data_IF_774316683626
#
_entry.id   IF_774316683626
#
_cell.length_a   1.000
_cell.length_b   1.000
_cell.length_c   1.000
_cell.angle_alpha   90.00
_cell.angle_beta   90.00
_cell.angle_gamma   90.00
#
_symmetry.space_group_name_H-M   'P 1'
#
loop_
_entity.id
_entity.type
_entity.pdbx_description
1 polymer ?
#
# COMPACT_ATOMS: atom_id res chain seq x y z
N UNK A 1 17.11 5.79 11.62
CA UNK A 1 15.95 5.98 11.01
C UNK A 1 15.88 4.49 9.83
N UNK A 2 14.32 4.29 9.16
CA UNK A 2 13.93 2.75 8.65
C UNK A 2 15.00 3.43 7.29
N UNK A 3 15.02 4.04 6.74
CA UNK A 3 15.65 4.29 5.30
C UNK A 3 17.30 4.19 5.70
N UNK A 4 18.36 4.46 6.94
CA UNK A 4 19.28 4.03 6.89
C UNK A 4 19.46 2.91 7.38
N UNK A 5 18.64 1.83 7.95
CA UNK A 5 18.81 1.00 8.28
C UNK A 5 18.78 0.30 7.40
N UNK A 6 17.63 0.49 6.34
CA UNK A 6 17.45 -0.50 4.86
C UNK A 6 19.08 -0.22 3.69
N UNK A 7 19.66 0.86 3.87
CA UNK A 7 20.38 1.28 3.31
C UNK A 7 21.87 0.62 3.21
N UNK A 8 21.93 0.15 4.96
CA UNK A 8 22.74 -0.58 5.76
C UNK A 8 22.75 -2.19 5.70
N UNK A 9 21.56 -2.12 5.43
CA UNK A 9 21.50 -4.20 5.38
C UNK A 9 21.97 -4.16 3.16
N UNK A 10 21.40 -3.28 2.48
CA UNK A 10 21.82 -3.47 1.36
C UNK A 10 22.97 -2.76 0.99
N UNK A 11 24.08 -2.56 1.79
CA UNK A 11 25.29 -2.50 1.30
C UNK A 11 25.84 -3.69 2.12
N UNK A 12 24.84 -4.66 2.48
CA UNK A 12 26.01 -6.38 2.67
C UNK A 12 25.23 -7.18 1.63
N UNK A 13 24.34 -6.08 0.66
CA UNK A 13 23.90 -7.28 0.04
C UNK A 13 22.49 -7.62 0.59
N UNK A 14 21.62 -7.27 1.37
CA UNK A 14 20.81 -8.14 2.21
C UNK A 14 19.26 -6.90 2.29
N UNK A 15 18.35 -7.23 2.74
CA UNK A 15 17.29 -6.74 2.37
C UNK A 15 16.08 -6.90 3.62
N UNK A 16 15.69 -5.90 3.60
CA UNK A 16 14.19 -5.32 5.04
C UNK A 16 13.23 -4.99 4.10
N UNK A 17 12.40 -5.22 3.16
CA UNK A 17 11.37 -5.45 2.75
C UNK A 17 10.64 -3.96 2.69
N UNK A 18 10.06 -3.99 4.13
CA UNK A 18 9.20 -2.73 4.31
C UNK A 18 9.14 -1.45 4.19
N UNK A 19 8.93 -1.10 3.32
CA UNK A 19 8.97 0.43 2.49
C UNK A 19 7.82 1.32 2.77
N UNK A 20 7.98 2.09 4.37
CA UNK A 20 6.34 2.64 4.39
C UNK A 20 6.90 4.25 3.77
N UNK A 21 5.90 5.05 3.27
CA UNK A 21 6.06 5.86 2.86
C UNK A 21 6.97 7.12 3.50
N UNK A 22 6.76 6.80 4.88
CA UNK A 22 7.66 7.94 5.72
C UNK A 22 9.09 7.11 5.87
N UNK A 23 9.37 6.53 4.91
CA UNK A 23 10.94 5.44 5.59
C UNK A 23 11.84 6.52 5.97
N UNK A 24 11.96 7.95 5.41
CA UNK A 24 12.93 9.04 5.68
C UNK A 24 12.80 9.73 7.58
N UNK A 25 11.75 9.51 7.95
CA UNK A 25 11.65 9.63 9.04
C UNK A 25 11.01 8.93 10.32
N UNK A 26 10.58 8.08 10.00
CA UNK A 26 9.93 6.98 10.95
C UNK A 26 10.93 6.21 11.64
N UNK A 27 10.90 5.43 12.72
CA UNK A 27 12.08 4.90 13.52
C UNK A 27 11.71 3.33 13.53
N UNK A 28 12.09 2.03 13.49
CA UNK A 28 11.92 0.89 13.45
C UNK A 28 10.84 0.33 14.77
N UNK A 29 10.97 0.72 15.51
CA UNK A 29 10.53 1.08 16.71
C UNK A 29 9.25 1.21 16.99
N UNK A 30 8.65 2.32 15.91
CA UNK A 30 7.18 2.95 15.86
C UNK A 30 6.59 2.56 14.64
N UNK A 31 7.43 1.63 13.56
CA UNK A 31 6.91 0.67 12.61
C UNK A 31 6.32 -0.68 13.23
N UNK A 32 7.22 -1.23 14.27
CA UNK A 32 6.57 -2.17 14.95
C UNK A 32 4.96 -2.33 16.09
N UNK A 33 5.39 -0.91 16.52
CA UNK A 33 4.60 -0.63 17.26
C UNK A 33 2.95 -0.14 16.43
N UNK A 34 3.26 -0.07 15.28
CA UNK A 34 2.47 0.36 14.50
C UNK A 34 1.55 -0.78 13.51
N UNK A 35 2.44 -1.82 13.44
CA UNK A 35 2.44 -2.66 12.60
C UNK A 35 2.52 -2.45 11.18
N UNK A 36 3.41 -1.77 10.88
CA UNK A 36 3.16 -0.28 9.65
C UNK A 36 3.73 -1.24 8.34
N UNK A 37 3.32 -1.23 7.51
CA UNK A 37 3.45 -2.31 6.01
C UNK A 37 3.53 -0.91 4.76
N UNK A 38 3.33 -0.98 3.64
CA UNK A 38 3.70 -0.17 2.81
C UNK A 38 3.66 -1.04 1.12
N UNK A 39 3.61 -0.54 -0.07
CA UNK A 39 3.98 -1.15 -1.02
C UNK A 39 4.10 -2.37 -1.41
N UNK A 40 5.22 -2.94 -0.68
CA UNK A 40 5.58 -4.47 -0.89
C UNK A 40 5.17 -5.05 0.14
N UNK A 41 3.91 -5.04 1.03
CA UNK A 41 3.65 -6.16 2.22
C UNK A 41 2.84 -7.23 1.51
N UNK A 42 2.21 -6.62 -0.25
CA UNK A 42 1.47 -7.74 -1.22
C UNK A 42 2.55 -9.30 -1.18
N UNK A 43 3.79 -8.68 -1.30
CA UNK A 43 4.50 -10.09 -1.56
C UNK A 43 5.28 -10.30 0.24
N UNK A 44 5.85 -9.59 0.85
CA UNK A 44 6.75 -9.31 1.66
C UNK A 44 5.79 -9.65 2.81
N UNK A 45 5.00 -9.28 3.02
CA UNK A 45 4.07 -9.04 4.62
C UNK A 45 4.71 -7.73 4.89
N UNK A 46 3.81 -7.23 6.32
CA UNK A 46 4.13 -6.23 7.06
C UNK A 46 5.19 -6.37 8.29
N UNK A 47 5.45 -5.15 8.88
CA UNK A 47 6.99 -5.61 9.63
C UNK A 47 6.50 -6.85 10.83
N UNK A 48 5.05 -7.41 11.09
CA UNK A 48 5.20 -8.73 11.70
C UNK A 48 6.00 -9.27 11.56
N UNK A 49 6.18 -9.69 10.60
CA UNK A 49 6.36 -10.43 9.40
C UNK A 49 7.79 -10.73 9.34
N UNK A 50 8.51 -9.68 9.88
CA UNK A 50 9.94 -9.54 9.70
C UNK A 50 10.66 -9.66 11.41
N UNK A 51 10.04 -9.79 12.26
CA UNK A 51 10.45 -9.53 13.71
C UNK A 51 10.61 -11.47 14.48
N UNK A 52 11.71 -11.66 14.37
CA UNK A 52 12.03 -12.93 15.77
C UNK A 52 12.11 -12.63 16.76
N UNK A 53 12.95 -11.18 17.44
CA UNK A 53 12.53 -10.63 18.97
C UNK A 53 12.82 -9.34 19.04
N UNK A 54 12.11 -8.94 19.93
CA UNK A 54 12.05 -7.84 20.90
C UNK A 54 12.45 -7.73 22.20
N UNK A 55 13.46 -6.62 22.51
CA UNK A 55 13.54 -5.82 23.55
C UNK A 55 12.20 -4.98 24.30
N UNK A 56 11.77 -5.21 25.50
CA UNK A 56 10.93 -4.20 25.75
C UNK A 56 10.90 -4.11 26.97
N UNK A 57 10.89 -2.95 27.53
CA UNK A 57 10.69 -2.21 29.22
C UNK A 57 9.23 -2.10 29.14
N UNK A 58 8.69 -2.81 30.16
CA UNK A 58 7.43 -2.54 30.87
C UNK A 58 7.08 -1.56 31.44
N UNK A 59 5.26 -1.11 31.44
CA UNK A 59 5.01 -0.05 32.70
C UNK A 59 5.62 0.24 33.90
N UNK A 60 6.32 -1.34 34.45
CA UNK A 60 6.76 -1.14 36.19
C UNK A 60 8.47 -1.13 35.88
N UNK A 61 8.81 -0.64 34.17
CA UNK A 61 10.41 -0.72 34.58
C UNK A 61 10.99 -2.26 33.83
N UNK A 62 10.71 -3.62 34.16
CA UNK A 62 10.92 -4.77 33.70
C UNK A 62 11.35 -4.55 32.51
N UNK A 63 12.53 -5.27 32.39
CA UNK A 63 13.12 -5.21 30.66
C UNK A 63 12.78 -6.94 30.39
N UNK A 64 12.47 -7.36 29.44
CA UNK A 64 11.87 -8.96 29.04
C UNK A 64 12.43 -8.56 27.77
N UNK A 65 12.88 -9.73 26.35
CA UNK A 65 13.24 -10.37 25.48
C UNK A 65 11.91 -11.13 25.10
N UNK A 66 11.41 -10.99 24.16
CA UNK A 66 10.06 -11.57 23.69
C UNK A 66 10.16 -12.61 23.06
N UNK A 67 11.29 -13.09 22.45
CA UNK A 67 11.43 -14.28 21.34
C UNK A 67 12.82 -14.50 21.84
N UNK A 68 13.43 -15.00 20.55
CA UNK A 68 14.36 -15.72 19.96
C UNK A 68 15.21 -15.19 19.08
N UNK A 69 16.59 -15.15 18.34
CA UNK A 69 17.29 -14.82 17.03
C UNK A 69 17.14 -16.15 16.30
N UNK A 70 16.12 -16.55 16.17
CA UNK A 70 16.16 -18.18 15.19
C UNK A 70 14.66 -17.96 14.81
N UNK A 71 14.66 -18.64 13.56
CA UNK A 71 13.18 -18.36 12.47
C UNK A 71 12.00 -19.46 13.53
N UNK A 72 12.66 -20.73 14.05
CA UNK A 72 11.48 -21.24 14.49
C UNK A 72 11.73 -21.14 15.97
N UNK A 73 11.03 -20.74 16.21
CA UNK A 73 10.84 -20.48 18.41
C UNK A 73 8.99 -20.83 18.72
N UNK A 74 9.28 -22.01 19.14
CA UNK A 74 7.63 -22.80 19.72
C UNK A 74 7.67 -23.18 20.99
N UNK A 75 8.44 -22.48 21.87
CA UNK A 75 8.62 -22.74 23.34
C UNK A 75 8.31 -22.00 23.60
N UNK A 76 6.57 -21.95 24.03
CA UNK A 76 5.64 -20.83 24.66
C UNK A 76 4.84 -20.25 23.97
N UNK A 77 4.61 -19.23 24.27
CA UNK A 77 3.35 -18.32 23.40
C UNK A 77 4.53 -16.79 22.76
N UNK A 78 3.72 -16.54 21.46
CA UNK A 78 4.54 -15.74 20.83
C UNK A 78 3.86 -14.23 21.26
N UNK A 79 4.97 -13.57 22.28
CA UNK A 79 5.03 -12.58 23.02
C UNK A 79 5.40 -11.63 22.01
N UNK A 80 6.01 -11.73 21.19
CA UNK A 80 6.30 -10.76 20.02
C UNK A 80 5.75 -10.55 19.32
N UNK A 81 4.62 -11.02 19.16
CA UNK A 81 3.17 -11.01 18.25
C UNK A 81 2.54 -9.92 18.81
N UNK A 82 2.37 -10.05 20.54
CA UNK A 82 1.73 -9.58 21.21
C UNK A 82 2.05 -7.65 21.46
N UNK A 83 3.16 -7.88 21.79
CA UNK A 83 3.93 -6.53 21.00
C UNK A 83 3.67 -5.54 20.02
N UNK A 84 3.68 -6.12 19.42
CA UNK A 84 3.56 -5.57 17.51
C UNK A 84 1.95 -5.17 17.13
N UNK A 85 1.96 -3.92 16.87
CA UNK A 85 0.90 -3.59 16.42
C UNK A 85 -0.33 -2.69 17.90
N UNK A 86 0.71 -2.76 19.30
CA UNK A 86 -0.08 -2.99 20.52
C UNK A 86 0.10 -0.96 20.34
N UNK A 87 1.22 -0.31 19.63
CA UNK A 87 0.91 1.39 20.05
C UNK A 87 1.48 1.78 21.04
N UNK A 88 2.53 1.03 21.91
CA UNK A 88 3.34 1.31 22.83
C UNK A 88 2.42 0.97 24.03
N UNK A 89 0.87 0.60 24.11
CA UNK A 89 0.02 0.54 25.34
C UNK A 89 0.84 -0.59 25.83
N UNK A 90 1.47 -1.88 25.62
CA UNK A 90 1.91 -2.83 26.40
C UNK A 90 2.87 -2.41 26.98
N UNK A 91 4.22 -1.33 26.74
CA UNK A 91 5.47 -1.45 26.44
C UNK A 91 6.41 -0.63 25.61
N UNK A 92 7.53 -0.48 25.74
CA UNK A 92 8.45 0.37 25.13
C UNK A 92 9.29 -0.57 24.20
N UNK A 93 9.42 -0.72 22.90
CA UNK A 93 10.36 -0.94 22.56
C UNK A 93 11.40 -0.71 22.17
N UNK A 94 12.80 -1.26 22.72
CA UNK A 94 14.05 -0.84 22.82
C UNK A 94 14.97 -1.63 21.86
N UNK A 95 15.09 -2.49 21.57
CA UNK A 95 15.66 -3.39 20.83
C UNK A 95 14.74 -4.83 19.87
N UNK A 96 15.45 -4.54 18.44
CA UNK A 96 14.44 -5.58 17.31
C UNK A 96 15.57 -6.03 16.56
N UNK A 97 15.60 -7.81 16.79
CA UNK A 97 15.95 -8.36 15.91
C UNK A 97 15.27 -8.81 14.43
N UNK A 98 15.74 -8.29 13.70
CA UNK A 98 14.95 -8.54 12.33
C UNK A 98 15.83 -9.76 11.35
N UNK A 99 14.61 -10.76 10.59
CA UNK A 99 14.92 -11.33 9.46
C UNK A 99 15.08 -10.78 8.10
N UNK A 100 16.12 -10.96 7.31
CA UNK A 100 16.50 -9.98 6.20
C UNK A 100 16.26 -11.38 5.15
N UNK A 101 16.49 -10.91 3.83
CA UNK A 101 15.95 -11.91 2.95
C UNK A 101 17.93 -11.14 1.62
N UNK A 102 18.17 -11.81 0.89
CA UNK A 102 19.00 -11.23 -0.01
C UNK A 102 18.64 -10.14 -0.93
N UNK A 103 19.17 -9.40 -1.63
CA UNK A 103 18.93 -8.43 -2.67
C UNK A 103 17.98 -8.58 -3.42
N UNK A 104 16.89 -8.01 -3.74
CA UNK A 104 16.35 -8.79 -5.08
C UNK A 104 16.45 -7.80 -6.20
N UNK A 105 17.83 -8.46 -7.45
CA UNK A 105 19.11 -7.56 -7.98
C UNK A 105 17.75 -6.75 -9.09
N UNK A 106 17.05 -7.66 -9.63
CA UNK A 106 16.27 -6.90 -11.09
C UNK A 106 14.33 -6.87 -10.35
N UNK A 107 14.53 -5.92 -11.53
CA UNK A 107 12.70 -5.68 -11.25
C UNK A 107 12.32 -4.62 -12.49
N UNK A 108 10.69 -4.92 -12.40
CA UNK A 108 10.22 -4.43 -13.86
C UNK A 108 9.10 -3.16 -12.78
N UNK A 109 8.83 -2.19 -13.49
CA UNK A 109 7.71 -1.69 -13.09
C UNK A 109 6.84 -1.51 -14.14
N UNK A 110 5.23 -1.70 -14.22
CA UNK A 110 4.51 -1.45 -15.23
C UNK A 110 3.64 -0.40 -14.51
N UNK A 111 3.02 0.51 -15.37
CA UNK A 111 2.02 1.56 -15.38
C UNK A 111 1.03 0.97 -16.40
N UNK A 112 -0.23 0.60 -15.75
CA UNK A 112 -1.14 -0.26 -16.69
C UNK A 112 -2.22 0.78 -16.99
N UNK A 113 -3.12 1.42 -17.75
CA UNK A 113 -3.96 1.87 -18.14
C UNK A 113 -5.20 1.51 -18.05
N UNK A 114 -6.48 1.36 -17.46
CA UNK A 114 -7.73 1.06 -17.77
C UNK A 114 -8.87 2.39 -17.82
N UNK A 115 -9.52 2.25 -18.62
CA UNK A 115 -10.58 2.62 -19.22
C UNK A 115 -12.18 3.03 -18.43
N UNK A 116 -12.19 1.31 -17.42
CA UNK A 116 -13.20 1.49 -16.12
C UNK A 116 -12.12 0.48 -15.07
N UNK A 117 -12.22 1.81 -13.84
CA UNK A 117 -11.46 1.47 -12.54
C UNK A 117 -12.08 0.13 -12.24
N UNK A 118 -13.28 -0.77 -12.13
CA UNK A 118 -13.80 -2.00 -12.04
C UNK A 118 -13.24 -2.84 -12.42
N UNK A 119 -12.47 -2.60 -14.05
CA UNK A 119 -11.44 -4.17 -14.39
C UNK A 119 -10.50 -3.47 -14.21
N UNK A 120 -9.93 -2.38 -13.42
CA UNK A 120 -8.59 -2.37 -13.28
C UNK A 120 -9.02 -3.41 -11.90
N UNK A 121 -9.95 -3.20 -10.63
CA UNK A 121 -10.11 -3.89 -9.47
C UNK A 121 -10.12 -5.64 -9.95
N UNK A 122 -11.32 -5.42 -10.85
CA UNK A 122 -10.98 -7.18 -11.05
C UNK A 122 -9.51 -7.87 -11.90
N UNK A 123 -9.09 -7.33 -12.46
CA UNK A 123 -7.19 -7.21 -12.73
C UNK A 123 -7.00 -8.00 -11.45
N UNK A 124 -7.20 -7.27 -10.46
CA UNK A 124 -6.07 -7.27 -9.09
C UNK A 124 -6.29 -8.82 -8.75
N UNK A 125 -7.22 -9.27 -8.53
CA UNK A 125 -8.33 -10.28 -8.17
C UNK A 125 -7.49 -11.50 -8.44
N UNK A 126 -7.65 -11.13 -10.49
CA UNK A 126 -7.25 -12.06 -11.44
C UNK A 126 -5.34 -12.59 -11.63
N UNK A 127 -5.40 -11.06 -10.96
CA UNK A 127 -3.70 -11.70 -10.97
C UNK A 127 -3.09 -12.40 -10.15
N UNK A 128 -3.40 -12.88 -8.89
CA UNK A 128 -3.12 -13.70 -7.57
C UNK A 128 -3.93 -15.33 -8.04
N UNK A 129 -5.01 -15.00 -8.93
CA UNK A 129 -5.77 -16.43 -9.24
C UNK A 129 -4.99 -17.44 -10.24
N UNK A 130 -3.87 -16.18 -10.73
CA UNK A 130 -3.30 -16.84 -11.72
C UNK A 130 -2.16 -16.80 -11.18
N UNK A 131 -1.74 -17.19 -9.81
CA UNK A 131 -0.42 -17.56 -9.06
C UNK A 131 0.71 -16.23 -9.29
N UNK A 132 0.34 -15.04 -9.76
CA UNK A 132 1.25 -14.13 -10.09
C UNK A 132 1.70 -13.44 -8.50
N UNK A 133 2.68 -12.72 -8.23
CA UNK A 133 3.20 -12.41 -7.03
C UNK A 133 3.67 -11.10 -7.22
N UNK A 134 3.12 -10.39 -7.62
CA UNK A 134 4.06 -8.40 -7.67
C UNK A 134 4.52 -8.68 -6.41
N UNK A 135 5.78 -7.91 -6.43
CA UNK A 135 6.14 -6.99 -5.07
C UNK A 135 5.54 -5.64 -4.69
N UNK A 136 4.62 -5.05 -5.94
CA UNK A 136 3.99 -4.25 -5.47
C UNK A 136 2.41 -4.25 -6.68
N UNK A 137 1.52 -3.76 -5.99
CA UNK A 137 0.59 -3.75 -7.11
C UNK A 137 -0.57 -2.66 -6.50
N UNK A 138 -0.29 -1.42 -7.09
CA UNK A 138 -1.25 0.17 -6.79
C UNK A 138 -2.49 0.33 -7.36
N UNK A 139 -3.08 0.72 -6.97
CA UNK A 139 -4.37 1.33 -7.86
C UNK A 139 -4.67 2.78 -7.68
N UNK A 140 -4.65 3.07 -8.55
CA UNK A 140 -4.75 5.32 -8.31
C UNK A 140 -6.04 5.28 -9.52
N UNK A 141 -7.09 6.35 -8.88
CA UNK A 141 -7.91 6.48 -10.27
C UNK A 141 -7.27 7.51 -10.96
N UNK A 142 -7.99 8.11 -11.87
CA UNK A 142 -6.64 9.05 -13.04
C UNK A 142 -6.91 10.80 -12.72
N UNK A 143 -8.17 10.61 -11.70
CA UNK A 143 -8.02 11.98 -10.98
C UNK A 143 -6.67 11.85 -9.66
N UNK A 144 -6.40 10.87 -9.24
CA UNK A 144 -5.08 11.08 -8.46
C UNK A 144 -3.39 10.99 -8.92
N UNK A 145 -3.71 10.68 -10.28
CA UNK A 145 -2.61 10.66 -10.81
C UNK A 145 -2.56 12.03 -11.64
N UNK A 146 -3.43 12.88 -11.96
CA UNK A 146 -3.57 14.11 -12.46
C UNK A 146 -3.17 15.16 -11.22
N UNK A 147 -3.58 15.12 -10.16
CA UNK A 147 -3.20 15.58 -9.00
C UNK A 147 -1.70 15.30 -8.78
N UNK A 148 -0.91 14.37 -8.61
CA UNK A 148 0.02 14.23 -8.57
C UNK A 148 1.26 14.63 -9.62
N UNK A 149 0.74 14.33 -10.97
CA UNK A 149 1.83 15.47 -12.06
C UNK A 149 1.24 17.00 -11.66
N UNK A 150 0.56 17.12 -11.52
CA UNK A 150 0.00 18.86 -11.25
C UNK A 150 1.30 19.31 -9.66
N UNK A 151 0.88 18.62 -8.65
CA UNK A 151 1.66 18.84 -7.75
C UNK A 151 3.42 18.84 -7.75
N UNK A 152 3.78 17.51 -8.58
CA UNK A 152 5.66 17.75 -9.38
C UNK A 152 5.55 18.07 -10.03
N UNK A 153 4.82 18.80 -10.78
CA UNK A 153 5.22 19.18 -11.90
C UNK A 153 6.10 18.69 -13.33
N UNK A 154 5.35 17.02 -13.24
CA UNK A 154 5.98 16.67 -14.00
C UNK A 154 4.78 15.50 -14.91
N UNK A 155 4.92 16.62 -15.98
CA UNK A 155 3.66 15.96 -16.77
C UNK A 155 4.18 15.33 -18.04
N UNK A 156 5.24 14.40 -17.86
CA UNK A 156 5.76 13.21 -19.07
C UNK A 156 5.02 12.07 -19.32
N UNK A 157 4.40 11.99 -18.12
CA UNK A 157 3.41 10.93 -18.40
C UNK A 157 2.21 10.68 -19.24
N UNK A 158 2.23 10.54 -20.31
CA UNK A 158 1.16 10.21 -21.24
C UNK A 158 -0.56 9.55 -21.05
N UNK A 159 -1.46 10.17 -20.46
CA UNK A 159 -2.27 10.48 -20.25
C UNK A 159 -3.29 9.71 -21.73
N UNK A 160 -4.45 8.66 -21.74
CA UNK A 160 -5.20 8.89 -23.06
C UNK A 160 -6.69 9.83 -22.39
N UNK A 161 -7.26 10.28 -22.98
CA UNK A 161 -8.44 10.45 -22.70
C UNK A 161 -9.50 9.87 -22.06
N UNK A 162 -9.72 8.52 -22.81
CA UNK A 162 -10.70 7.28 -21.98
C UNK A 162 -9.76 6.88 -21.30
N UNK A 163 -8.36 6.74 -20.65
CA UNK A 163 -7.91 6.10 -19.28
C UNK A 163 -8.77 7.02 -18.05
N UNK A 164 -9.09 6.01 -17.86
CA UNK A 164 -9.82 6.36 -15.65
C UNK A 164 -9.18 5.75 -14.74
N UNK A 165 -8.74 4.85 -14.62
CA UNK A 165 -7.42 4.44 -13.97
C UNK A 165 -6.33 3.77 -13.93
N UNK A 166 -5.69 3.90 -13.00
CA UNK A 166 -3.84 2.96 -13.10
C UNK A 166 -3.59 1.60 -12.07
N UNK A 167 -2.98 0.80 -12.73
CA UNK A 167 -2.56 -0.47 -11.78
C UNK A 167 -1.26 0.30 -12.08
N UNK A 168 -0.41 0.36 -10.93
CA UNK A 168 1.19 0.47 -10.74
C UNK A 168 1.72 -0.99 -10.35
N UNK A 169 2.33 -2.04 -11.29
CA UNK A 169 2.73 -3.22 -10.77
C UNK A 169 4.10 -3.20 -10.87
N UNK A 170 4.71 -3.34 -9.82
CA UNK A 170 6.06 -3.57 -9.46
C UNK A 170 6.24 -5.58 -9.50
N UNK A 171 7.19 -6.03 -10.66
CA UNK A 171 8.00 -7.16 -9.86
C UNK A 171 9.17 -7.44 -9.79
N UNK A 172 9.43 -8.17 -8.81
CA UNK A 172 11.41 -8.12 -8.84
C UNK A 172 11.48 -10.18 -8.97
N UNK A 173 12.75 -10.09 -8.85
CA UNK A 173 13.70 -11.52 -9.26
C UNK A 173 14.65 -11.18 -8.20
N UNK A 174 15.31 -12.47 -8.08
CA UNK A 174 17.08 -12.80 -6.79
C UNK A 174 17.37 -13.16 -8.59
N UNK A 175 16.87 -13.49 -9.98
CA UNK A 175 18.17 -14.17 -10.83
C UNK A 175 17.14 -13.58 -11.98
N UNK A 176 18.43 -13.15 -12.94
CA UNK A 176 17.71 -12.13 -14.27
C UNK A 176 16.83 -13.05 -15.19
N UNK A 177 16.82 -14.41 -15.39
CA UNK A 177 15.80 -15.41 -16.22
C UNK A 177 14.73 -15.25 -15.56
N UNK A 178 14.51 -14.89 -13.94
CA UNK A 178 12.99 -15.08 -13.82
C UNK A 178 11.96 -14.24 -14.17
N UNK A 179 12.75 -12.85 -14.66
CA UNK A 179 11.86 -11.46 -14.64
C UNK A 179 10.54 -11.70 -16.13
N UNK A 180 11.11 -12.02 -16.71
CA UNK A 180 10.68 -11.86 -18.54
C UNK A 180 9.40 -13.01 -18.10
N UNK A 181 9.92 -14.27 -17.98
CA UNK A 181 8.22 -14.93 -17.13
C UNK A 181 7.13 -14.39 -16.75
N UNK A 182 7.67 -13.64 -15.32
CA UNK A 182 6.53 -13.33 -14.91
C UNK A 182 5.82 -11.96 -15.45
N UNK A 183 6.73 -11.12 -16.29
CA UNK A 183 5.84 -10.40 -17.00
C UNK A 183 5.19 -10.95 -18.06
N UNK A 184 5.22 -11.56 -18.82
CA UNK A 184 4.48 -12.57 -19.75
C UNK A 184 3.11 -12.84 -18.71
N UNK A 185 3.05 -13.66 -17.70
CA UNK A 185 1.79 -14.09 -17.05
C UNK A 185 1.19 -13.36 -16.88
N UNK A 186 1.91 -12.21 -16.34
CA UNK A 186 1.04 -11.08 -15.71
C UNK A 186 0.54 -10.22 -17.27
N UNK A 187 0.90 -10.14 -18.51
CA UNK A 187 0.56 -9.80 -19.56
C UNK A 187 -0.61 -10.42 -19.88
N UNK A 188 -0.44 -11.66 -19.91
CA UNK A 188 -1.67 -12.71 -20.18
C UNK A 188 -3.15 -12.55 -19.58
N UNK A 189 -2.38 -11.48 -18.10
CA UNK A 189 -3.74 -11.94 -16.95
C UNK A 189 -3.83 -10.73 -17.58
N UNK A 190 -3.65 -9.29 -17.35
CA UNK A 190 -4.26 -8.23 -17.57
C UNK A 190 -5.00 -8.21 -19.14
N UNK A 191 -4.61 -9.17 -19.84
CA UNK A 191 -5.41 -8.73 -21.33
C UNK A 191 -6.95 -9.48 -21.18
N UNK A 192 -7.07 -9.90 -20.33
CA UNK A 192 -8.68 -10.78 -19.84
C UNK A 192 -9.48 -9.70 -18.95
N UNK A 193 -8.70 -8.25 -19.15
CA UNK A 193 -9.62 -7.63 -18.32
C UNK A 193 -9.86 -5.94 -19.15
N UNK A 194 -9.40 -5.83 -20.23
CA UNK A 194 -9.79 -4.62 -20.95
C UNK A 194 -8.56 -3.78 -20.57
N UNK A 195 -7.44 -3.90 -19.95
CA UNK A 195 -6.10 -3.44 -19.61
C UNK A 195 -5.43 -2.56 -21.39
N UNK A 196 -5.15 -1.16 -21.02
CA UNK A 196 -4.49 -0.50 -22.39
C UNK A 196 -3.06 -1.00 -22.60
N UNK A 197 -2.29 -0.58 -23.08
CA UNK A 197 -1.21 -0.54 -23.24
C UNK A 197 -0.44 -0.26 -22.55
N UNK A 198 0.66 -1.13 -21.99
CA UNK A 198 1.13 -0.86 -20.44
C UNK A 198 2.51 0.14 -20.84
N UNK A 199 2.97 1.26 -19.58
CA UNK A 199 3.59 1.78 -19.62
C UNK A 199 4.88 1.29 -18.74
N UNK A 200 6.23 0.33 -19.20
CA UNK A 200 7.29 0.06 -18.85
C UNK A 200 8.59 0.78 -18.88
N UNK A 201 8.90 0.63 -17.14
CA UNK A 201 10.28 1.53 -16.79
C UNK A 201 10.94 0.13 -16.19
N UNK A 202 12.01 -0.21 -16.89
CA UNK A 202 13.26 -1.41 -16.33
C UNK A 202 14.50 -0.60 -15.65
N UNK A 203 14.90 1.03 -15.68
CA UNK A 203 16.07 1.31 -15.57
C UNK A 203 15.36 2.15 -14.13
N UNK A 204 16.56 2.38 -13.48
CA UNK A 204 16.46 2.71 -12.25
C UNK A 204 15.54 4.47 -12.59
N UNK A 205 15.55 5.36 -13.35
CA UNK A 205 15.00 6.38 -13.88
C UNK A 205 13.74 6.71 -13.56
N UNK A 206 13.48 5.68 -14.80
CA UNK A 206 11.89 5.67 -14.84
C UNK A 206 11.31 5.35 -13.81
N UNK A 207 11.64 3.88 -12.99
CA UNK A 207 10.79 3.71 -11.97
C UNK A 207 10.99 4.49 -10.89
N UNK A 208 12.24 5.32 -10.82
CA UNK A 208 11.70 6.65 -9.92
C UNK A 208 11.09 7.30 -10.38
N UNK A 209 10.78 7.67 -11.69
CA UNK A 209 10.00 8.52 -11.78
C UNK A 209 8.43 8.36 -11.44
N UNK A 210 8.16 6.69 -11.71
CA UNK A 210 6.51 6.39 -11.89
C UNK A 210 6.40 6.00 -10.17
N UNK A 211 7.45 5.88 -9.40
CA UNK A 211 7.50 5.63 -7.86
C UNK A 211 7.21 7.19 -7.04
N UNK A 212 7.60 7.49 -7.60
CA UNK A 212 7.70 9.23 -7.00
C UNK A 212 6.32 9.57 -7.45
N UNK A 213 5.66 9.99 -8.50
CA UNK A 213 4.60 9.95 -8.70
C UNK A 213 3.50 9.76 -7.71
N UNK A 214 3.59 8.16 -7.50
CA UNK A 214 2.52 7.05 -6.54
C UNK A 214 2.68 7.54 -5.19
N UNK A 215 4.09 7.69 -4.74
CA UNK A 215 4.22 8.30 -3.58
C UNK A 215 3.95 9.62 -2.93
N UNK A 216 3.90 10.90 -4.20
CA UNK A 216 3.42 12.15 -4.31
C UNK A 216 1.66 12.23 -4.24
N UNK A 217 0.90 11.30 -4.39
CA UNK A 217 -0.53 11.43 -4.78
C UNK A 217 -1.02 12.04 -3.40
N UNK A 218 -0.53 11.66 -2.18
CA UNK A 218 -1.15 11.76 -0.73
C UNK A 218 -1.03 13.65 -0.51
N UNK A 219 0.98 13.52 -0.76
CA UNK A 219 0.63 15.08 -0.22
C UNK A 219 0.02 15.83 -1.61
N UNK A 220 -0.70 15.46 -2.65
CA UNK A 220 -1.02 16.17 -3.93
C UNK A 220 -2.45 16.80 -3.59
N UNK A 221 -2.72 15.10 -2.96
CA UNK A 221 -4.77 15.64 -2.32
C UNK A 221 -4.56 16.48 -1.07
N UNK A 222 -3.88 16.49 -0.34
CA UNK A 222 -3.57 17.70 0.82
C UNK A 222 -3.38 18.86 -0.21
N UNK A 223 -2.86 19.26 -0.68
CA UNK A 223 -2.34 20.72 -1.15
C UNK A 223 -3.30 21.47 -1.92
N UNK A 224 -4.15 20.14 -2.55
CA UNK A 224 -5.35 20.55 -3.46
C UNK A 224 -6.52 20.44 -2.82
N UNK A 225 -6.98 20.04 -2.17
CA UNK A 225 -8.44 20.26 -0.96
C UNK A 225 -8.50 20.34 0.32
N UNK A 226 -9.10 20.86 1.58
CA UNK A 226 -9.40 19.98 2.79
C UNK A 226 -10.23 18.89 2.27
N UNK A 227 -9.58 17.83 3.12
CA UNK A 227 -10.07 16.38 2.60
C UNK A 227 -10.12 15.70 4.01
N UNK A 228 -10.92 14.49 4.35
CA UNK A 228 -10.98 13.59 4.89
C UNK A 228 -10.44 12.27 4.00
N UNK A 229 -9.48 11.20 5.21
CA UNK A 229 -9.08 10.30 4.53
C UNK A 229 -9.12 9.04 5.41
N UNK A 230 -10.16 8.33 4.80
CA UNK A 230 -10.35 7.03 5.43
C UNK A 230 -9.48 5.74 4.26
N UNK A 231 -9.11 4.54 5.46
CA UNK A 231 -7.77 3.87 5.44
C UNK A 231 -8.85 2.55 5.35
N UNK A 232 -9.26 1.98 4.13
CA UNK A 232 -10.39 0.58 4.18
C UNK A 232 -9.75 -0.39 3.38
N UNK A 233 -9.74 -1.50 4.18
CA UNK A 233 -9.19 -3.05 3.82
C UNK A 233 -11.09 -3.82 3.66
N UNK A 234 -10.40 -4.14 2.38
CA UNK A 234 -11.56 -5.61 2.22
C UNK A 234 -10.88 -6.76 1.31
N UNK A 235 -11.18 -7.95 1.70
CA UNK A 235 -10.84 -9.02 0.59
C UNK A 235 -10.70 -8.70 -0.65
N UNK A 236 -9.10 -9.00 -1.20
CA UNK A 236 -8.83 -8.48 -2.97
C UNK A 236 -10.41 -8.59 -4.25
N UNK A 237 -10.94 -9.55 -3.86
CA UNK A 237 -12.09 -9.62 -4.62
C UNK A 237 -12.84 -8.97 -4.64
N UNK A 238 -13.76 -8.41 -3.29
CA UNK A 238 -14.61 -7.16 -3.01
C UNK A 238 -13.83 -5.93 -3.24
N UNK A 239 -12.72 -5.51 -3.85
CA UNK A 239 -12.43 -4.29 -4.54
C UNK A 239 -13.17 -3.36 -5.21
N UNK A 240 -13.90 -4.33 -5.89
CA UNK A 240 -14.99 -3.74 -7.55
C UNK A 240 -15.99 -3.32 -6.15
N UNK A 241 -16.60 -3.90 -5.66
CA UNK A 241 -17.85 -3.56 -4.54
C UNK A 241 -17.59 -2.08 -3.57
N UNK A 242 -16.57 -1.98 -3.37
CA UNK A 242 -16.00 -1.10 -2.51
C UNK A 242 -15.94 -0.09 -2.97
N UNK A 243 -15.18 0.15 -4.18
CA UNK A 243 -15.35 1.28 -5.38
C UNK A 243 -16.59 1.91 -5.70
N UNK A 244 -17.36 1.02 -5.81
CA UNK A 244 -18.67 1.14 -6.54
C UNK A 244 -19.48 2.28 -5.47
N UNK A 245 -19.07 1.11 -4.21
CA UNK A 245 -20.41 1.62 -2.58
C UNK A 245 -19.82 2.89 -2.25
N UNK A 246 -18.52 3.48 -2.68
CA UNK A 246 -17.76 4.54 -2.54
C UNK A 246 -18.67 5.90 -3.37
N UNK A 247 -18.68 5.45 -4.70
CA UNK A 247 -18.59 5.89 -5.73
C UNK A 247 -20.30 6.32 -5.66
N UNK A 248 -21.09 5.31 -4.98
CA UNK A 248 -22.76 5.30 -5.07
C UNK A 248 -23.00 6.21 -3.82
N UNK A 249 -22.53 6.19 -2.86
CA UNK A 249 -22.47 6.80 -1.25
C UNK A 249 -21.87 8.07 -1.28
N UNK A 250 -20.94 8.58 -2.66
CA UNK A 250 -20.67 9.75 -3.04
C UNK A 250 -21.37 10.36 -3.09
N UNK A 251 -22.61 10.02 -4.49
CA UNK A 251 -23.18 10.50 -5.12
C UNK A 251 -25.06 11.01 -4.20
N UNK A 252 -25.00 9.69 -3.01
CA UNK A 252 -26.35 9.85 -2.59
C UNK A 252 -26.05 11.03 -1.47
N UNK A 253 -24.64 11.39 -0.98
CA UNK A 253 -24.91 12.22 -0.15
C UNK A 253 -23.80 13.48 -0.77
N UNK A 254 -23.69 13.79 -2.16
CA UNK A 254 -23.00 14.97 -2.66
C UNK A 254 -21.56 15.31 -2.20
N UNK A 255 -20.56 14.49 -2.40
CA UNK A 255 -19.08 14.11 -2.05
C UNK A 255 -18.51 13.64 -3.02
N UNK A 256 -17.87 14.52 -3.60
CA UNK A 256 -16.26 14.14 -4.25
C UNK A 256 -15.16 13.06 -3.82
N UNK A 257 -14.70 12.29 -4.11
CA UNK A 257 -13.53 10.95 -3.74
C UNK A 257 -12.68 10.85 -4.67
N UNK A 258 -11.28 10.81 -4.29
CA UNK A 258 -10.32 10.36 -5.12
C UNK A 258 -9.76 9.08 -4.39
N UNK A 259 -9.71 8.13 -5.49
CA UNK A 259 -9.07 6.23 -4.54
C UNK A 259 -7.99 6.31 -4.83
N UNK A 260 -6.97 5.77 -4.11
CA UNK A 260 -5.92 4.92 -4.49
C UNK A 260 -5.77 4.35 -3.30
N UNK A 261 -4.51 3.35 -3.34
CA UNK A 261 -4.14 2.62 -2.56
C UNK A 261 -3.42 0.95 -2.87
N UNK A 262 -3.27 -0.01 -1.45
CA UNK A 262 -2.52 -0.84 -1.85
C UNK A 262 -3.32 -2.16 -2.78
N UNK A 263 -3.91 -1.64 -3.50
CA UNK A 263 -4.65 -3.12 -3.97
C UNK A 263 -4.37 -4.21 -3.86
N UNK A 264 -3.03 -4.66 -4.24
CA UNK A 264 -2.15 -6.07 -3.87
C UNK A 264 -2.51 -6.50 -2.39
N UNK A 265 -3.18 -5.66 -1.60
CA UNK A 265 -3.62 -6.13 0.17
C UNK A 265 -4.82 -6.12 -0.10
N UNK A 266 -5.81 -5.04 -0.87
CA UNK A 266 -6.70 -5.17 -1.04
C UNK A 266 -7.30 -3.82 0.30
N UNK A 267 -6.46 -2.96 0.35
CA UNK A 267 -6.56 -1.75 0.91
C UNK A 267 -6.90 -0.09 -0.13
N UNK A 268 -7.66 0.21 0.62
CA UNK A 268 -7.91 1.48 -0.50
C UNK A 268 -8.33 2.71 0.29
N UNK A 269 -7.52 4.06 0.08
CA UNK A 269 -7.65 4.83 0.98
C UNK A 269 -8.78 5.70 0.29
N UNK A 270 -9.22 6.19 0.90
CA UNK A 270 -10.87 6.97 0.43
C UNK A 270 -10.69 7.87 0.65
N UNK A 271 -10.20 9.23 -0.10
CA UNK A 271 -9.78 10.78 0.09
C UNK A 271 -11.49 11.55 0.16
N UNK A 272 -11.67 11.86 1.11
CA UNK A 272 -13.11 12.37 0.34
C UNK A 272 -12.92 14.16 0.53
N UNK A 273 -13.08 14.85 -0.86
CA UNK A 273 -12.28 16.33 -1.10
C UNK A 273 -13.54 16.97 -0.17
N UNK A 274 -13.59 17.87 -0.07
CA UNK A 274 -14.44 19.30 0.56
C UNK A 274 -14.90 19.97 -0.60
N UNK A 275 -14.00 20.32 -1.57
CA UNK A 275 -14.18 20.84 -2.42
C UNK A 275 -15.12 22.27 -2.78
N UNK A 276 -16.10 22.11 -3.24
CA UNK A 276 -17.41 22.99 -2.63
C UNK A 276 -18.61 22.81 -1.63
N UNK A 277 -18.65 21.87 -1.04
CA UNK A 277 -19.22 21.49 0.40
C UNK A 277 -19.06 22.43 1.11
N UNK A 278 -20.70 22.84 1.57
CA UNK A 278 -20.75 23.77 2.85
C UNK A 278 -20.16 23.62 4.07
N UNK A 279 -19.94 23.92 4.76
CA UNK A 279 -19.02 23.87 6.12
C UNK A 279 -20.45 22.79 7.50
N UNK A 280 -21.48 23.00 6.74
CA UNK A 280 -22.89 22.31 7.64
C UNK A 280 -22.62 21.19 6.87
N UNK A 281 -22.31 20.72 5.56
CA UNK A 281 -22.34 19.29 5.28
C UNK A 281 -21.18 18.36 5.68
N UNK A 282 -19.93 19.31 5.19
CA UNK A 282 -18.85 18.96 6.40
C UNK A 282 -18.49 18.40 7.41
N UNK A 283 -18.97 18.87 7.75
CA UNK A 283 -19.20 18.51 9.57
C UNK A 283 -20.44 18.35 9.87
N UNK A 284 -22.04 18.18 9.48
CA UNK A 284 -22.71 17.71 9.88
C UNK A 284 -23.52 16.29 9.01
N UNK A 285 -23.10 16.36 7.75
CA UNK A 285 -23.88 15.34 6.90
C UNK A 285 -22.59 14.12 6.91
N UNK A 286 -21.62 14.95 6.26
CA UNK A 286 -20.00 13.84 5.86
C UNK A 286 -20.13 12.72 6.71
N UNK A 287 -19.96 12.72 7.86
CA UNK A 287 -19.54 11.65 9.14
C UNK A 287 -20.81 10.66 8.83
N UNK A 288 -21.77 10.43 8.28
CA UNK A 288 -22.85 9.68 8.70
C UNK A 288 -22.34 8.83 6.84
N UNK A 289 -22.53 9.78 5.91
CA UNK A 289 -21.69 8.95 4.90
C UNK A 289 -20.64 8.02 4.86
N UNK A 290 -19.67 8.51 5.84
CA UNK A 290 -18.06 8.02 5.97
C UNK A 290 -18.59 6.76 7.38
N UNK A 291 -19.68 7.14 7.69
CA UNK A 291 -20.13 5.96 8.75
C UNK A 291 -20.69 5.00 7.71
N UNK A 292 -21.66 5.00 6.59
CA UNK A 292 -21.94 4.14 5.97
C UNK A 292 -21.09 3.22 4.60
N UNK A 293 -19.96 4.04 4.31
CA UNK A 293 -18.28 3.46 3.37
C UNK A 293 -18.37 2.26 4.90
N UNK A 294 -17.87 3.12 5.61
CA UNK A 294 -17.87 1.90 7.01
C UNK A 294 -18.30 0.26 7.33
N UNK A 295 -19.39 0.61 6.79
CA UNK A 295 -20.92 -0.19 7.10
C UNK A 295 -20.40 -1.13 6.01
N UNK A 296 -20.60 -0.43 4.98
CA UNK A 296 -20.15 -1.44 3.48
C UNK A 296 -18.64 -2.15 3.67
N UNK A 297 -17.86 -1.76 3.89
CA UNK A 297 -16.44 -2.37 4.44
C UNK A 297 -16.58 -3.28 5.25
N UNK A 298 -17.30 -3.35 6.47
CA UNK A 298 -17.55 -4.46 7.48
C UNK A 298 -18.78 -5.59 6.75
N UNK A 299 -19.53 -4.85 6.50
CA UNK A 299 -20.87 -6.12 5.33
C UNK A 299 -19.41 -6.45 4.11
N UNK A 300 -18.98 -6.70 3.90
CA UNK A 300 -18.10 -6.91 2.59
C UNK A 300 -16.55 -7.77 3.19
N UNK A 301 -16.58 -8.08 4.99
CA UNK A 301 -15.55 -8.81 5.14
C UNK A 301 -14.45 -8.33 6.16
N UNK A 302 -14.22 -6.98 5.74
CA UNK A 302 -13.33 -5.77 5.75
C UNK A 302 -12.79 -5.15 6.88
N UNK A 303 -11.58 -4.41 7.03
CA UNK A 303 -11.91 -3.39 8.12
C UNK A 303 -10.92 -2.18 7.81
N UNK A 304 -11.50 -1.49 8.99
CA UNK A 304 -11.88 0.59 9.08
C UNK A 304 -10.21 0.77 9.19
N UNK A 305 -9.00 0.34 9.36
CA UNK A 305 -7.91 0.43 9.87
C UNK A 305 -7.09 -0.80 9.48
#
# INVERSE_FOLDING_TARGET
IVQEMQEAVQAKGLFYAVDPASRGTCTIGGNLAENSGGPRAVKYGVTKDWVLNLEVVLADGTIMKTGADTLKNSTGYNVTQLMIGSEGTLGIITEATLKLLPWPKYNALLLVPFSDPKDACHAVAGIFQDGNQPSALEFMERAAIELAMDFTQDRQLPLSDDTAAHLLIEVDAFREDDLMPQLERLADTLGRYNAGGPLMAMDTAGKAQLWNLRRKVGEAVKAHSTYKEEDTVVPRGHLPELLEAVKRIGGEYGFESVCYGHAGDGNLHVNILKGSLSDEIWHGTLPQAIRAIFKEVVDLGGTIS
#
